data_IF_169735110557
#
_entry.id   IF_169735110557
#
_cell.length_a   1.000
_cell.length_b   1.000
_cell.length_c   1.000
_cell.angle_alpha   90.00
_cell.angle_beta   90.00
_cell.angle_gamma   90.00
#
_symmetry.space_group_name_H-M   'P 1'
#
loop_
_entity.id
_entity.type
_entity.pdbx_description
1 polymer ?
#
# COMPACT_ATOMS: atom_id res chain seq x y z
N UNK A 1 44.04 6.93 20.41
CA UNK A 1 44.73 6.42 21.02
C UNK A 1 43.62 5.04 21.43
N UNK A 2 44.24 3.90 20.77
CA UNK A 2 43.54 2.39 21.37
C UNK A 2 42.21 2.11 21.41
N UNK A 3 42.00 1.35 19.84
CA UNK A 3 42.28 -0.07 19.46
C UNK A 3 41.54 -0.77 20.70
N UNK A 4 40.19 -2.07 20.42
CA UNK A 4 40.36 -3.00 20.26
C UNK A 4 38.62 -3.77 19.50
N UNK A 5 39.60 -4.66 18.53
CA UNK A 5 39.24 -6.34 18.19
C UNK A 5 39.18 -6.81 19.63
N UNK A 6 38.17 -8.02 19.37
CA UNK A 6 38.97 -9.34 19.28
C UNK A 6 37.66 -9.86 18.41
N UNK A 7 37.93 -10.54 17.54
CA UNK A 7 38.06 -12.00 17.33
C UNK A 7 37.32 -13.33 17.75
N UNK A 8 36.74 -14.08 16.16
CA UNK A 8 36.57 -14.99 15.85
C UNK A 8 35.98 -16.49 16.99
N UNK A 9 35.06 -17.10 16.69
CA UNK A 9 34.43 -18.05 17.09
C UNK A 9 33.79 -18.97 15.58
N UNK A 10 34.96 -19.53 15.05
CA UNK A 10 34.57 -20.72 14.15
C UNK A 10 34.11 -21.85 15.36
N UNK A 11 32.84 -22.78 15.13
CA UNK A 11 32.06 -23.95 15.83
C UNK A 11 32.21 -24.84 14.58
N UNK A 12 32.98 -25.51 14.33
CA UNK A 12 32.60 -26.80 13.62
C UNK A 12 31.80 -27.78 14.25
N UNK A 13 31.23 -28.19 14.04
CA UNK A 13 30.80 -29.43 14.51
C UNK A 13 30.30 -30.79 12.89
N UNK A 14 31.07 -31.25 12.90
CA UNK A 14 31.12 -32.67 12.65
C UNK A 14 30.25 -33.45 12.74
N UNK A 15 29.52 -33.95 11.34
CA UNK A 15 29.37 -35.71 10.72
C UNK A 15 28.53 -35.91 11.86
N UNK A 16 27.87 -36.86 11.29
CA UNK A 16 27.34 -37.94 11.36
C UNK A 16 26.79 -38.90 10.42
N UNK A 17 26.65 -39.88 9.86
CA UNK A 17 26.44 -40.42 8.37
C UNK A 17 25.97 -41.34 9.87
N UNK A 18 24.41 -41.70 9.58
CA UNK A 18 23.98 -43.49 9.97
C UNK A 18 22.96 -44.08 8.62
N UNK A 19 23.58 -44.74 8.12
CA UNK A 19 23.13 -45.75 7.23
C UNK A 19 22.05 -46.16 8.00
N UNK A 20 20.91 -46.92 7.37
CA UNK A 20 20.25 -47.87 7.82
C UNK A 20 18.95 -48.09 6.86
N UNK A 21 19.48 -48.85 5.52
CA UNK A 21 18.59 -50.61 5.47
C UNK A 21 16.96 -50.35 5.04
N UNK A 22 17.22 -50.44 3.67
CA UNK A 22 16.20 -51.13 2.59
C UNK A 22 15.25 -51.87 3.12
N UNK A 23 13.73 -51.23 3.19
CA UNK A 23 12.84 -52.28 2.85
C UNK A 23 11.98 -51.91 1.77
N UNK A 24 11.97 -52.84 0.90
CA UNK A 24 11.27 -52.44 -0.44
C UNK A 24 10.04 -53.66 0.09
N UNK A 25 8.75 -52.73 -0.28
CA UNK A 25 7.39 -52.88 -0.34
C UNK A 25 7.24 -52.82 -1.56
N UNK A 26 6.99 -53.57 -2.41
CA UNK A 26 5.75 -53.28 -3.70
C UNK A 26 4.38 -53.75 -3.56
N UNK A 27 3.66 -52.68 -3.56
CA UNK A 27 2.56 -52.73 -3.20
C UNK A 27 1.66 -50.80 -3.37
N UNK A 28 0.73 -51.41 -4.27
CA UNK A 28 -0.11 -50.81 -4.86
C UNK A 28 0.10 -49.42 -5.09
N UNK A 29 0.01 -49.17 -6.48
CA UNK A 29 -0.53 -48.27 -7.29
C UNK A 29 -1.88 -47.70 -6.91
N UNK A 30 -1.99 -47.08 -5.80
CA UNK A 30 -3.08 -45.77 -5.58
C UNK A 30 -2.93 -44.89 -7.08
N UNK A 31 -3.85 -45.17 -7.95
CA UNK A 31 -4.17 -44.27 -8.56
C UNK A 31 -5.28 -43.09 -7.56
N UNK A 32 -3.96 -41.96 -7.27
CA UNK A 32 -4.53 -41.00 -6.56
C UNK A 32 -5.53 -40.24 -7.47
N UNK A 33 -6.56 -40.18 -7.76
CA UNK A 33 -7.74 -39.38 -8.21
C UNK A 33 -6.81 -37.79 -7.93
N UNK A 34 -6.00 -37.44 -8.72
CA UNK A 34 -5.78 -35.60 -8.92
C UNK A 34 -7.00 -35.40 -9.25
N UNK A 35 -8.10 -35.00 -8.23
CA UNK A 35 -9.09 -34.51 -7.74
C UNK A 35 -8.47 -32.92 -8.47
N UNK A 36 -9.15 -32.07 -9.79
CA UNK A 36 -8.69 -30.64 -9.71
C UNK A 36 -8.50 -29.73 -8.65
N UNK A 37 -7.58 -29.34 -8.43
CA UNK A 37 -7.13 -28.90 -7.38
C UNK A 37 -7.56 -27.55 -8.04
N UNK A 38 -9.11 -27.10 -7.33
CA UNK A 38 -10.10 -26.18 -7.21
C UNK A 38 -9.14 -24.65 -7.05
N UNK A 39 -7.96 -24.24 -8.07
CA UNK A 39 -8.01 -23.04 -7.76
C UNK A 39 -8.33 -22.35 -7.16
N UNK A 40 -8.75 -22.03 -5.38
CA UNK A 40 -9.39 -21.10 -4.45
C UNK A 40 -9.08 -20.28 -5.43
N UNK A 41 -10.11 -19.44 -5.98
CA UNK A 41 -9.89 -18.12 -6.82
C UNK A 41 -9.95 -16.83 -6.17
N UNK A 42 -9.55 -16.02 -6.39
CA UNK A 42 -9.47 -15.01 -4.99
C UNK A 42 -11.35 -13.90 -5.04
N UNK A 43 -11.48 -14.62 -3.40
CA UNK A 43 -12.56 -14.02 -3.11
C UNK A 43 -12.79 -12.57 -2.45
N UNK A 44 -13.08 -12.10 -3.18
CA UNK A 44 -13.17 -10.11 -2.89
C UNK A 44 -14.31 -9.81 -1.68
N UNK A 45 -13.94 -9.39 -0.96
CA UNK A 45 -14.39 -9.14 0.03
C UNK A 45 -15.41 -7.95 -0.63
N UNK A 46 -17.01 -7.94 0.14
CA UNK A 46 -18.02 -6.88 -1.08
C UNK A 46 -17.28 -5.50 -0.58
N UNK A 47 -17.70 -4.47 -0.91
CA UNK A 47 -17.25 -2.97 -0.90
C UNK A 47 -18.56 -2.67 -0.27
N UNK A 48 -18.54 -2.57 1.13
CA UNK A 48 -19.66 -2.27 1.93
C UNK A 48 -19.36 -0.94 2.76
N UNK A 49 -18.42 0.03 1.96
CA UNK A 49 -18.12 1.06 2.41
C UNK A 49 -18.27 2.13 1.63
N UNK A 50 -19.15 3.45 1.71
CA UNK A 50 -19.70 4.45 1.00
C UNK A 50 -18.28 4.94 0.83
N UNK A 51 -18.05 5.54 0.02
CA UNK A 51 -17.08 6.64 -0.32
C UNK A 51 -15.77 5.87 -1.25
N UNK A 52 -15.52 4.93 -0.92
CA UNK A 52 -14.31 4.39 -1.59
C UNK A 52 -14.45 4.17 -3.24
N UNK A 53 -13.84 4.70 -4.31
CA UNK A 53 -13.54 4.86 -5.63
C UNK A 53 -13.82 3.39 -6.32
N UNK A 54 -14.65 2.86 -7.50
CA UNK A 54 -14.46 2.09 -7.74
C UNK A 54 -13.33 2.30 -8.85
N UNK A 55 -11.81 1.71 -8.46
CA UNK A 55 -11.13 1.26 -9.57
C UNK A 55 -10.83 0.60 -10.92
N UNK A 56 -12.39 -0.19 -10.69
CA UNK A 56 -12.08 -1.18 -12.45
C UNK A 56 -12.55 -0.01 -13.16
N UNK A 57 -13.35 0.85 -13.50
CA UNK A 57 -13.49 2.09 -13.86
C UNK A 57 -12.62 3.00 -14.82
N UNK A 58 -11.41 2.93 -14.08
CA UNK A 58 -10.14 3.80 -14.99
C UNK A 58 -9.08 3.09 -15.44
N UNK A 59 -9.00 2.47 -16.82
CA UNK A 59 -7.78 1.94 -17.05
C UNK A 59 -6.74 2.17 -16.89
N UNK A 60 -6.35 3.75 -16.65
CA UNK A 60 -4.71 4.00 -16.73
C UNK A 60 -4.77 3.91 -15.08
N UNK A 61 -5.33 4.47 -13.92
CA UNK A 61 -5.22 4.28 -12.88
C UNK A 61 -5.19 2.38 -12.18
N UNK A 62 -6.01 1.85 -13.07
CA UNK A 62 -5.91 0.46 -13.13
C UNK A 62 -4.47 -0.09 -13.04
N UNK A 63 -3.83 0.27 -14.76
CA UNK A 63 -2.43 -0.33 -15.01
C UNK A 63 -1.29 0.29 -14.07
N UNK A 64 -1.75 1.64 -13.47
CA UNK A 64 -0.46 2.02 -12.61
C UNK A 64 -0.46 1.22 -10.82
N UNK A 65 -2.10 0.97 -10.40
CA UNK A 65 -1.88 0.36 -9.08
C UNK A 65 -1.19 -0.89 -9.37
N UNK A 66 -1.75 -1.70 -10.87
CA UNK A 66 -1.02 -3.04 -10.97
C UNK A 66 0.27 -3.12 -11.28
N UNK A 67 0.61 -2.31 -12.20
CA UNK A 67 1.98 -2.53 -12.68
C UNK A 67 3.44 -1.48 -11.79
N UNK A 68 2.83 -0.11 -11.09
CA UNK A 68 3.20 0.84 -11.06
C UNK A 68 4.38 0.29 -9.58
N UNK A 69 5.53 1.05 -9.21
CA UNK A 69 6.46 1.05 -8.45
C UNK A 69 6.64 2.45 -8.29
N UNK A 70 7.57 2.66 -6.77
CA UNK A 70 8.09 4.00 -6.51
C UNK A 70 7.06 4.90 -5.86
N UNK A 71 7.47 6.24 -6.44
CA UNK A 71 6.32 7.66 -6.17
C UNK A 71 5.58 7.39 -6.69
N UNK A 72 5.33 6.85 -8.09
CA UNK A 72 3.70 7.03 -8.74
C UNK A 72 2.98 6.37 -8.26
N UNK A 73 3.44 4.80 -7.27
CA UNK A 73 2.31 3.57 -6.73
C UNK A 73 1.68 4.99 -5.52
N UNK A 74 3.09 5.70 -4.46
CA UNK A 74 2.55 5.85 -3.58
C UNK A 74 2.06 7.45 -3.56
N UNK A 75 2.03 7.97 -4.53
CA UNK A 75 1.36 9.50 -4.82
C UNK A 75 -0.36 8.63 -5.34
N UNK A 76 -0.56 8.09 -6.17
CA UNK A 76 -2.11 7.77 -6.30
C UNK A 76 -2.49 6.79 -5.31
N UNK A 77 -1.75 6.15 -4.54
CA UNK A 77 -2.39 5.68 -2.98
C UNK A 77 -2.82 6.76 -1.96
N UNK A 78 -1.92 8.05 -2.08
CA UNK A 78 -2.24 9.00 -1.50
C UNK A 78 -3.38 9.89 -1.97
N UNK A 79 -3.64 10.14 -3.11
CA UNK A 79 -4.71 10.59 -3.98
C UNK A 79 -6.59 9.47 -3.15
N UNK A 80 -5.86 8.39 -3.69
CA UNK A 80 -7.48 7.50 -3.29
C UNK A 80 -7.60 7.76 -1.68
N UNK A 81 -6.93 7.53 -0.68
CA UNK A 81 -6.75 7.38 0.48
C UNK A 81 -7.65 9.38 0.65
N UNK A 82 -6.82 10.46 0.25
CA UNK A 82 -7.55 11.36 0.01
C UNK A 82 -8.73 11.55 -0.52
N UNK A 83 -9.36 11.14 -1.63
CA UNK A 83 -10.79 11.18 -2.08
C UNK A 83 -11.64 10.28 -1.08
N UNK A 84 -11.21 9.42 -0.07
CA UNK A 84 -12.19 9.08 0.40
C UNK A 84 -12.07 9.50 2.15
N UNK A 85 -11.20 10.11 2.50
CA UNK A 85 -11.30 11.27 3.38
C UNK A 85 -12.03 12.40 3.26
N UNK A 86 -11.69 12.88 2.28
CA UNK A 86 -12.78 13.73 1.49
C UNK A 86 -14.54 13.63 1.86
N UNK A 87 -14.39 12.93 1.50
CA UNK A 87 -16.18 11.99 1.23
C UNK A 87 -16.61 11.88 2.62
N UNK A 88 -15.72 10.63 3.37
CA UNK A 88 -16.07 10.87 4.80
C UNK A 88 -15.08 10.56 5.53
N UNK A 89 -14.66 12.18 6.36
CA UNK A 89 -13.71 12.79 7.36
C UNK A 89 -13.10 11.89 8.43
N UNK A 90 -14.75 11.18 8.88
CA UNK A 90 -14.41 10.56 9.89
C UNK A 90 -14.13 9.10 9.83
N UNK A 91 -13.86 8.33 8.79
CA UNK A 91 -13.57 7.12 8.55
C UNK A 91 -12.50 6.55 9.82
N UNK A 92 -12.29 5.45 9.94
CA UNK A 92 -11.04 5.46 10.67
C UNK A 92 -10.46 4.55 9.75
N UNK A 93 -8.64 4.48 9.90
CA UNK A 93 -7.39 4.01 8.97
C UNK A 93 -7.92 2.46 9.09
N UNK A 94 -8.45 1.74 10.04
CA UNK A 94 -8.52 0.51 9.86
C UNK A 94 -9.77 0.16 8.42
N UNK A 95 -10.98 0.75 8.52
CA UNK A 95 -11.91 0.81 7.54
C UNK A 95 -11.43 1.67 6.32
N UNK A 96 -10.67 2.66 6.22
CA UNK A 96 -10.28 3.15 5.05
C UNK A 96 -9.54 2.32 3.99
N UNK A 97 -8.61 1.33 4.89
CA UNK A 97 -7.49 0.08 4.29
C UNK A 97 -8.76 -0.63 3.88
N UNK A 98 -9.24 -1.55 4.60
CA UNK A 98 -10.35 -2.74 4.44
C UNK A 98 -11.13 -1.93 2.95
N UNK A 99 -11.78 -1.11 2.88
CA UNK A 99 -12.17 -0.52 1.81
C UNK A 99 -11.36 -0.47 0.45
N UNK A 100 -10.31 0.02 0.70
CA UNK A 100 -8.90 0.42 -0.69
C UNK A 100 -9.03 -0.99 -1.14
N UNK A 101 -8.45 -2.04 0.55
CA UNK A 101 -8.02 -3.45 -0.44
C UNK A 101 -9.38 -3.99 -0.74
N UNK A 102 -10.62 -4.06 -0.75
CA UNK A 102 -12.21 -4.14 -1.02
C UNK A 102 -12.05 -4.11 -2.81
N UNK A 103 -11.86 -2.55 -2.85
CA UNK A 103 -12.15 -2.19 -4.24
C UNK A 103 -10.83 -2.62 -5.20
N UNK A 104 -9.54 -2.48 -4.36
CA UNK A 104 -8.46 -3.43 -5.36
C UNK A 104 -8.76 -4.60 -5.55
N UNK A 105 -8.86 -5.46 -4.91
CA UNK A 105 -9.39 -7.13 -5.06
C UNK A 105 -10.00 -7.16 -6.52
N UNK A 106 -10.91 -6.70 -6.93
CA UNK A 106 -11.30 -7.33 -8.28
C UNK A 106 -10.71 -6.66 -9.63
N UNK A 107 -9.95 -5.85 -9.55
CA UNK A 107 -8.94 -5.26 -10.38
C UNK A 107 -8.31 -6.53 -10.44
N UNK A 108 -7.14 -6.96 -8.84
CA UNK A 108 -6.23 -8.14 -9.56
C UNK A 108 -6.64 -9.13 -9.80
N UNK A 109 -8.33 -9.47 -9.40
CA UNK A 109 -8.63 -10.97 -9.46
C UNK A 109 -9.36 -11.01 -11.32
N UNK A 110 -9.26 -9.89 -12.00
CA UNK A 110 -9.60 -10.13 -13.26
C UNK A 110 -8.00 -9.79 -13.98
N UNK A 111 -6.92 -9.54 -13.55
CA UNK A 111 -5.54 -9.89 -14.50
C UNK A 111 -5.44 -11.21 -14.58
N UNK A 112 -5.38 -11.02 -16.13
CA UNK A 112 -5.65 -12.68 -16.56
C UNK A 112 -3.92 -13.20 -16.64
N UNK A 113 -2.72 -12.05 -16.62
CA UNK A 113 -1.34 -12.45 -16.46
C UNK A 113 -1.37 -12.99 -14.97
N UNK A 114 -1.80 -12.44 -14.14
CA UNK A 114 -1.17 -12.93 -12.69
C UNK A 114 -2.12 -14.44 -12.38
N UNK A 115 -0.79 -15.11 -11.64
CA UNK A 115 -0.81 -16.44 -11.14
C UNK A 115 -1.72 -16.24 -9.73
N UNK A 116 -2.50 -17.39 -9.39
CA UNK A 116 -3.02 -16.68 -7.84
C UNK A 116 -1.93 -16.48 -6.90
N UNK A 117 -0.67 -17.09 -6.59
CA UNK A 117 -0.10 -16.27 -5.95
C UNK A 117 0.70 -15.17 -6.42
N UNK A 118 0.56 -14.81 -6.86
CA UNK A 118 1.02 -13.50 -7.80
C UNK A 118 -0.27 -12.34 -6.95
N UNK A 119 -1.62 -12.75 -7.46
CA UNK A 119 -2.53 -12.02 -6.81
C UNK A 119 -2.53 -11.65 -5.42
N UNK A 120 -2.23 -12.72 -4.29
CA UNK A 120 -2.29 -12.76 -2.85
C UNK A 120 -0.92 -11.43 -3.17
N UNK A 121 0.04 -11.71 -3.73
CA UNK A 121 1.40 -10.74 -3.45
C UNK A 121 0.73 -9.22 -3.80
N UNK A 122 -0.16 -9.05 -4.90
CA UNK A 122 -0.49 -7.91 -5.56
C UNK A 122 -1.40 -7.43 -4.14
N UNK A 123 -2.10 -8.18 -3.26
CA UNK A 123 -2.93 -7.60 -2.56
C UNK A 123 -2.00 -7.03 -1.19
N UNK A 124 -1.27 -8.35 -0.83
CA UNK A 124 -0.20 -7.85 0.48
C UNK A 124 0.50 -6.25 0.32
N UNK A 125 1.23 -6.34 -0.91
CA UNK A 125 2.10 -5.45 -1.56
C UNK A 125 1.62 -3.87 -1.35
N UNK A 126 0.26 -3.47 -1.94
CA UNK A 126 -0.81 -2.66 -2.45
C UNK A 126 -1.58 -2.15 -0.63
N UNK A 127 -2.02 -3.03 -0.06
CA UNK A 127 -2.25 -3.04 1.73
C UNK A 127 -0.92 -2.44 2.20
N UNK A 128 0.53 -3.39 2.29
CA UNK A 128 1.25 -2.36 2.65
C UNK A 128 1.65 -1.14 2.30
N UNK A 129 1.46 -0.98 1.24
CA UNK A 129 1.57 0.55 0.63
C UNK A 129 0.79 1.42 1.22
N UNK A 130 -0.90 1.29 1.08
CA UNK A 130 -1.86 2.27 2.36
C UNK A 130 -1.41 2.53 3.86
N UNK A 131 -0.95 1.21 4.03
CA UNK A 131 -0.75 1.25 5.70
C UNK A 131 0.79 2.41 6.28
N UNK A 132 1.43 2.63 4.57
CA UNK A 132 2.69 3.67 4.97
C UNK A 132 2.23 4.65 4.63
N UNK A 133 2.01 4.70 3.52
CA UNK A 133 1.21 5.70 3.75
C UNK A 133 0.33 6.69 4.71
N UNK A 134 -0.49 5.44 5.33
CA UNK A 134 -1.33 6.66 6.73
C UNK A 134 0.02 6.49 7.70
N UNK A 135 0.82 5.53 7.80
CA UNK A 135 1.71 6.01 8.92
C UNK A 135 2.02 7.42 8.64
N UNK A 136 2.44 7.79 7.60
CA UNK A 136 3.68 9.04 6.95
C UNK A 136 2.35 10.44 7.16
N UNK A 137 1.19 10.12 7.34
CA UNK A 137 0.09 11.46 7.43
C UNK A 137 0.03 11.45 8.98
N UNK A 138 0.30 12.66 9.34
CA UNK A 138 -0.03 12.18 10.82
C UNK A 138 -1.68 12.50 11.29
N UNK A 139 -2.16 12.24 12.31
CA UNK A 139 -3.38 11.84 12.35
C UNK A 139 -4.01 13.42 12.56
N UNK A 140 -5.30 14.01 11.45
CA UNK A 140 -5.70 15.53 11.47
C UNK A 140 -4.98 16.16 10.40
N UNK A 141 -3.82 15.59 9.49
CA UNK A 141 -3.17 15.93 8.47
C UNK A 141 -3.84 16.64 7.40
N UNK A 142 -3.06 17.96 7.27
CA UNK A 142 -3.67 18.73 6.08
C UNK A 142 -3.89 17.66 4.53
N UNK A 143 -4.95 18.29 3.93
CA UNK A 143 -4.62 17.56 2.29
C UNK A 143 -3.84 18.71 1.53
N UNK A 144 -3.22 18.22 1.13
CA UNK A 144 -2.34 18.50 0.28
C UNK A 144 -3.01 18.97 -0.91
N UNK A 145 -3.63 19.87 -1.40
CA UNK A 145 -3.98 20.29 -2.43
C UNK A 145 -2.92 21.53 -3.54
N UNK A 146 -3.11 20.76 -4.45
CA UNK A 146 -2.45 21.53 -5.80
C UNK A 146 -3.39 22.39 -6.43
N UNK A 147 -3.08 24.51 -5.66
CA UNK A 147 -3.55 24.89 -6.59
C UNK A 147 -2.84 26.10 -7.67
N UNK A 148 -3.15 26.33 -8.67
CA UNK A 148 -2.57 26.80 -9.76
C UNK A 148 -2.36 28.33 -9.00
N UNK A 149 -1.22 28.80 -8.55
CA UNK A 149 -1.46 30.42 -8.50
C UNK A 149 -0.37 31.26 -9.41
N UNK A 150 -1.05 31.98 -9.89
CA UNK A 150 -0.62 33.42 -10.42
C UNK A 150 0.88 33.68 -9.75
N UNK A 151 2.05 33.94 -10.73
CA UNK A 151 3.57 34.05 -10.27
C UNK A 151 3.50 35.12 -8.85
N UNK A 152 2.98 36.68 -9.64
CA UNK A 152 2.49 37.40 -8.60
C UNK A 152 1.92 37.34 -7.30
N UNK A 153 0.94 36.41 -7.26
CA UNK A 153 -0.19 35.75 -5.64
C UNK A 153 0.53 35.38 -5.17
N UNK A 154 1.52 34.26 -6.13
CA UNK A 154 2.74 33.55 -4.71
C UNK A 154 3.61 34.20 -4.50
N UNK A 155 4.49 35.41 -5.09
CA UNK A 155 5.38 36.34 -4.23
C UNK A 155 4.77 37.00 -3.07
N UNK A 156 3.27 37.28 -3.46
CA UNK A 156 2.57 38.17 -2.42
C UNK A 156 2.62 37.40 -1.05
N UNK A 157 1.91 36.39 -1.33
CA UNK A 157 1.96 35.40 -0.81
C UNK A 157 3.02 34.37 0.62
N UNK A 158 4.36 34.56 -0.46
CA UNK A 158 5.57 33.90 0.36
C UNK A 158 6.10 35.73 1.21
N UNK A 159 5.82 36.57 0.63
CA UNK A 159 6.34 38.09 1.58
C UNK A 159 5.67 38.09 2.52
N UNK A 160 4.16 38.20 2.47
CA UNK A 160 3.34 37.73 3.48
C UNK A 160 3.67 36.66 4.76
N UNK A 161 4.02 35.66 4.38
CA UNK A 161 4.56 34.63 5.00
C UNK A 161 5.80 34.84 5.71
N UNK A 162 6.77 35.21 5.29
CA UNK A 162 7.94 35.71 5.69
C UNK A 162 7.76 36.69 7.02
N UNK A 163 7.07 37.69 6.44
CA UNK A 163 6.59 38.69 7.54
C UNK A 163 5.85 38.34 9.16
N UNK A 164 5.39 37.34 9.09
CA UNK A 164 4.59 36.27 9.98
C UNK A 164 5.56 35.03 10.78
N UNK A 165 6.53 34.97 9.93
CA UNK A 165 7.80 33.57 10.59
C UNK A 165 6.87 32.11 9.99
N UNK A 166 5.91 32.29 8.49
CA UNK A 166 5.49 31.31 8.52
C UNK A 166 5.98 30.64 7.15
N UNK A 167 5.81 29.55 6.65
CA UNK A 167 5.85 29.01 5.23
C UNK A 167 4.70 29.63 4.09
N UNK A 168 4.53 29.80 2.95
CA UNK A 168 3.42 30.18 2.12
C UNK A 168 2.26 29.22 2.37
N UNK A 169 2.54 27.77 2.24
CA UNK A 169 1.88 26.52 2.62
C UNK A 169 0.85 26.83 3.84
N UNK A 170 1.48 27.06 4.50
CA UNK A 170 0.94 27.93 6.43
C UNK A 170 -0.05 28.81 6.28
N UNK A 171 0.27 29.99 5.36
CA UNK A 171 -0.66 31.14 5.59
C UNK A 171 -1.40 30.75 4.43
N UNK A 172 -1.24 29.78 3.15
CA UNK A 172 -2.33 29.80 2.61
C UNK A 172 -3.54 28.70 3.55
N UNK A 173 -3.02 27.72 4.30
CA UNK A 173 -4.16 27.00 4.96
C UNK A 173 -4.59 27.91 5.73
N UNK A 174 -4.07 29.12 6.52
CA UNK A 174 -4.88 29.46 7.89
C UNK A 174 -5.81 31.00 6.78
N UNK A 175 -5.42 30.93 5.75
CA UNK A 175 -6.21 32.45 4.99
C UNK A 175 -7.68 30.92 4.38
N UNK A 176 -7.37 29.81 3.88
CA UNK A 176 -8.39 28.77 3.36
C UNK A 176 -9.32 28.19 4.65
N UNK A 177 -8.78 28.22 5.84
CA UNK A 177 -9.66 28.04 7.01
C UNK A 177 -10.65 29.35 7.40
N UNK A 178 -9.92 30.26 7.22
CA UNK A 178 -10.93 31.26 7.86
C UNK A 178 -11.78 31.31 6.73
N UNK A 179 -11.39 31.35 5.62
CA UNK A 179 -12.41 31.12 4.71
C UNK A 179 -14.24 30.55 5.01
N UNK A 180 -13.40 29.59 4.45
CA UNK A 180 -14.46 28.18 5.03
C UNK A 180 -15.09 28.23 6.26
N UNK A 181 -15.06 29.17 7.19
CA UNK A 181 -15.72 30.17 8.48
C UNK A 181 -15.36 28.94 9.55
N UNK A 182 -13.99 28.05 9.56
CA UNK A 182 -13.24 27.55 11.08
C UNK A 182 -12.92 28.08 11.51
#
# INVERSE_FOLDING_TARGET
MKTFLPAAQLGRCMLLVASTALWALPGLFGAGLAGPAYAAGLECPEIGQAGVPDLTSDPARAKLLLGGAGADLANEISDLINQVQLKEPSISNADLTNGLIAAYCPLVAQAPALTSAQRWSQIHRFEKAVQQQLSEMPPGSMIVADVPLAPEVYRQLRNQAEAVGQTPAQLMGSILATAAGK
#
